data_IF_677869245134
#
_entry.id   IF_677869245134
#
_cell.length_a   1.000
_cell.length_b   1.000
_cell.length_c   1.000
_cell.angle_alpha   90.00
_cell.angle_beta   90.00
_cell.angle_gamma   90.00
#
_symmetry.space_group_name_H-M   'P 1'
#
loop_
_entity.id
_entity.type
_entity.pdbx_description
1 polymer ?
#
# COMPACT_ATOMS: atom_id res chain seq x y z
N UNK A 1 -15.30 2.87 -31.59
CA UNK A 1 -14.13 3.05 -31.27
C UNK A 1 -14.20 2.22 -29.73
N UNK A 2 -13.22 1.72 -29.67
CA UNK A 2 -12.60 1.07 -28.36
C UNK A 2 -12.28 1.90 -27.50
N UNK A 3 -12.47 1.76 -26.18
CA UNK A 3 -12.35 2.56 -24.74
C UNK A 3 -10.99 2.63 -24.79
N UNK A 4 -10.15 3.66 -24.36
CA UNK A 4 -9.01 3.93 -24.24
C UNK A 4 -8.17 4.60 -22.80
N UNK A 5 -8.08 3.65 -22.08
CA UNK A 5 -7.81 4.20 -20.71
C UNK A 5 -6.56 4.09 -20.52
N UNK A 6 -5.65 5.30 -19.50
CA UNK A 6 -4.37 5.57 -19.73
C UNK A 6 -4.37 5.65 -18.42
N UNK A 7 -3.23 4.50 -17.30
CA UNK A 7 -2.80 4.32 -16.35
C UNK A 7 -1.69 5.40 -15.83
N UNK A 8 -1.54 6.14 -14.85
CA UNK A 8 -0.65 6.86 -14.74
C UNK A 8 0.00 6.34 -12.94
N UNK A 9 0.88 5.16 -12.78
CA UNK A 9 1.56 5.05 -11.32
C UNK A 9 3.26 4.97 -11.18
N UNK A 10 3.93 5.29 -10.42
CA UNK A 10 5.13 4.75 -10.01
C UNK A 10 5.62 4.33 -8.65
N UNK A 11 4.27 3.82 -7.94
CA UNK A 11 4.47 3.08 -6.54
C UNK A 11 3.75 1.45 -6.68
N UNK A 12 4.48 0.60 -6.58
CA UNK A 12 4.18 -0.80 -5.96
C UNK A 12 2.73 -1.05 -5.75
N UNK A 13 2.42 -0.01 -4.47
CA UNK A 13 0.92 0.09 -4.42
C UNK A 13 -0.12 0.19 -5.26
N UNK A 14 0.27 1.23 -5.96
CA UNK A 14 -0.71 1.91 -7.48
C UNK A 14 -0.18 0.72 -8.28
N UNK A 15 0.88 0.49 -8.64
CA UNK A 15 0.71 -1.31 -9.43
C UNK A 15 -0.14 -2.09 -9.23
N UNK A 16 0.22 -2.81 -8.10
CA UNK A 16 -1.01 -3.52 -7.74
C UNK A 16 -2.27 -2.93 -7.88
N UNK A 17 -3.15 -2.00 -7.42
CA UNK A 17 -3.88 -1.32 -7.93
C UNK A 17 -4.14 -1.26 -9.23
N UNK A 18 -3.88 -0.72 -9.97
CA UNK A 18 -3.81 -0.47 -11.98
C UNK A 18 -4.05 -1.84 -12.13
N UNK A 19 -3.39 -3.01 -12.05
CA UNK A 19 -3.44 -4.38 -12.40
C UNK A 19 -4.74 -4.44 -12.35
N UNK A 20 -4.72 -4.93 -11.50
CA UNK A 20 -6.87 -5.24 -10.46
C UNK A 20 -7.88 -4.35 -11.02
N UNK A 21 -7.52 -3.05 -11.32
CA UNK A 21 -8.49 -1.95 -11.79
C UNK A 21 -8.61 -2.64 -13.39
N UNK A 22 -6.92 -2.90 -13.56
CA UNK A 22 -7.22 -2.79 -15.06
C UNK A 22 -7.76 -4.76 -15.40
N UNK A 23 -7.69 -5.63 -14.99
CA UNK A 23 -8.30 -7.02 -15.01
C UNK A 23 -9.99 -6.85 -14.49
N UNK A 24 -10.31 -5.68 -14.05
CA UNK A 24 -11.85 -5.70 -14.16
C UNK A 24 -12.48 -4.81 -14.87
N UNK A 25 -11.92 -3.56 -15.69
CA UNK A 25 -12.43 -3.13 -16.60
C UNK A 25 -12.24 -3.91 -18.06
N UNK A 26 -11.29 -5.03 -18.29
CA UNK A 26 -11.32 -5.80 -19.14
C UNK A 26 -12.09 -7.14 -18.89
N UNK A 27 -13.01 -7.27 -17.87
CA UNK A 27 -13.91 -8.08 -17.55
C UNK A 27 -15.17 -7.33 -18.25
N UNK A 28 -15.42 -6.06 -17.84
CA UNK A 28 -16.61 -5.51 -18.22
C UNK A 28 -16.94 -5.05 -19.86
N UNK A 29 -15.55 -4.89 -19.85
CA UNK A 29 -15.51 -4.19 -21.51
C UNK A 29 -13.97 -4.97 -21.98
N UNK A 30 -13.70 -6.18 -22.61
CA UNK A 30 -12.64 -7.19 -23.70
C UNK A 30 -12.12 -5.88 -24.54
N UNK A 31 -12.79 -5.13 -25.17
CA UNK A 31 -11.99 -4.62 -25.99
C UNK A 31 -11.78 -3.14 -25.53
N UNK A 32 -11.59 -3.11 -24.55
CA UNK A 32 -10.86 -1.64 -24.12
C UNK A 32 -9.48 -2.02 -24.45
N UNK A 33 -8.68 -0.61 -24.76
CA UNK A 33 -7.41 -0.89 -24.68
C UNK A 33 -7.06 -0.03 -23.28
N UNK A 34 -5.76 -0.98 -22.86
CA UNK A 34 -5.27 -0.67 -21.59
C UNK A 34 -3.86 -0.23 -21.69
N UNK A 35 -3.61 1.06 -21.65
CA UNK A 35 -2.07 2.09 -21.73
C UNK A 35 -1.72 2.62 -20.68
N UNK A 36 -0.36 2.83 -20.67
CA UNK A 36 0.18 3.41 -19.72
C UNK A 36 1.68 3.84 -18.91
N UNK A 37 2.11 4.13 -17.83
CA UNK A 37 3.07 4.12 -17.41
C UNK A 37 3.19 3.50 -15.90
N UNK A 38 3.92 2.41 -15.85
CA UNK A 38 4.54 1.76 -14.92
C UNK A 38 5.59 0.29 -14.83
N UNK A 39 5.96 0.05 -14.44
CA UNK A 39 7.45 -0.48 -14.29
C UNK A 39 7.44 -1.86 -14.65
N UNK A 40 6.08 -2.42 -15.03
CA UNK A 40 6.06 -4.19 -15.15
C UNK A 40 4.24 -3.97 -15.26
N UNK A 41 3.96 -4.26 -16.17
CA UNK A 41 2.21 -5.03 -16.01
C UNK A 41 1.65 -5.72 -17.62
N UNK A 42 2.25 -7.19 -17.40
CA UNK A 42 1.56 -8.11 -17.92
C UNK A 42 0.22 -8.19 -18.57
N UNK A 43 -0.30 -7.12 -18.93
CA UNK A 43 -1.53 -6.41 -19.78
C UNK A 43 -1.38 -5.65 -20.78
N UNK A 44 -0.15 -6.04 -21.98
CA UNK A 44 -0.25 -5.35 -23.01
C UNK A 44 0.00 -3.98 -23.07
N UNK A 45 0.33 -3.23 -22.03
CA UNK A 45 1.03 -2.11 -22.33
C UNK A 45 2.58 -1.96 -22.75
N UNK A 46 2.06 -1.15 -24.12
CA UNK A 46 3.63 -0.89 -24.82
C UNK A 46 4.19 0.59 -23.91
N UNK A 47 5.15 0.72 -23.22
CA UNK A 47 6.42 0.65 -23.69
C UNK A 47 7.42 0.77 -22.14
N UNK A 48 8.59 0.53 -22.32
CA UNK A 48 9.78 0.24 -21.57
C UNK A 48 9.88 1.41 -20.81
N UNK A 49 10.07 1.64 -19.62
CA UNK A 49 10.37 2.56 -18.50
C UNK A 49 10.48 1.97 -16.99
N UNK A 50 11.37 1.30 -17.10
CA UNK A 50 12.43 1.36 -15.56
C UNK A 50 12.23 2.08 -14.63
N UNK A 51 11.32 2.48 -14.04
CA UNK A 51 11.54 3.37 -13.27
C UNK A 51 11.74 3.01 -11.38
N UNK A 52 12.70 3.76 -10.68
CA UNK A 52 12.53 3.71 -9.67
C UNK A 52 11.92 4.09 -8.43
N UNK A 53 11.64 3.57 -7.39
CA UNK A 53 10.40 4.23 -6.46
C UNK A 53 10.90 5.76 -6.01
N UNK A 54 10.18 6.61 -5.93
CA UNK A 54 10.14 7.88 -5.47
C UNK A 54 9.92 7.71 -4.24
N UNK A 55 10.59 7.44 -3.51
CA UNK A 55 10.36 8.02 -2.01
C UNK A 55 10.74 9.44 -1.45
N UNK A 56 9.51 9.65 -0.69
CA UNK A 56 9.46 11.33 -0.30
C UNK A 56 10.84 11.85 1.00
N UNK A 57 11.88 11.46 0.29
CA UNK A 57 13.16 12.05 1.31
C UNK A 57 14.38 12.41 0.50
N UNK A 58 14.10 12.73 -0.88
CA UNK A 58 15.25 13.31 -1.18
C UNK A 58 15.08 14.70 -1.73
N UNK A 59 13.89 15.47 -1.30
CA UNK A 59 12.70 16.49 -2.16
C UNK A 59 13.83 17.26 -3.01
N UNK A 60 15.22 17.21 -3.13
CA UNK A 60 15.82 18.79 -4.21
C UNK A 60 16.72 18.22 -4.94
N UNK A 61 17.18 17.00 -4.97
CA UNK A 61 18.23 16.01 -6.06
C UNK A 61 17.71 15.33 -6.82
N UNK A 62 16.52 14.88 -6.81
CA UNK A 62 15.80 14.18 -7.56
C UNK A 62 14.58 14.23 -8.38
N UNK A 63 14.50 16.14 -8.29
CA UNK A 63 13.25 16.60 -8.69
C UNK A 63 13.64 16.71 -9.99
N UNK A 64 14.73 17.21 -10.89
CA UNK A 64 14.53 17.14 -12.26
C UNK A 64 14.38 15.57 -13.25
N UNK A 65 14.69 14.80 -12.32
CA UNK A 65 14.26 13.07 -12.63
C UNK A 65 12.77 12.94 -13.03
N UNK A 66 11.89 13.52 -11.67
CA UNK A 66 10.85 13.36 -11.56
C UNK A 66 9.46 14.31 -12.76
N UNK A 67 10.14 15.67 -12.95
CA UNK A 67 9.91 16.33 -13.60
C UNK A 67 9.98 16.18 -15.01
N UNK A 68 10.96 15.35 -15.62
CA UNK A 68 11.44 14.71 -16.84
C UNK A 68 9.84 13.76 -16.79
N UNK A 69 9.92 12.90 -16.12
CA UNK A 69 8.76 11.96 -16.33
C UNK A 69 7.18 12.00 -16.03
N UNK A 70 7.01 13.05 -15.67
CA UNK A 70 5.90 14.18 -15.71
C UNK A 70 5.50 14.52 -17.36
N UNK A 71 6.73 14.98 -17.51
CA UNK A 71 6.12 15.82 -19.08
C UNK A 71 6.99 14.38 -20.10
N UNK A 72 7.14 13.43 -20.29
CA UNK A 72 6.81 12.30 -21.01
C UNK A 72 5.80 11.85 -20.53
N UNK A 73 4.89 10.93 -19.55
CA UNK A 73 4.01 10.49 -19.22
C UNK A 73 2.54 12.09 -20.06
N UNK A 74 2.78 13.27 -19.57
CA UNK A 74 2.11 14.01 -20.50
C UNK A 74 2.48 13.94 -21.61
N UNK A 75 3.21 13.83 -22.74
CA UNK A 75 3.57 13.42 -23.86
C UNK A 75 2.67 12.54 -24.77
N UNK A 76 3.08 11.48 -23.73
CA UNK A 76 2.06 9.94 -23.79
C UNK A 76 0.88 9.77 -24.26
N UNK A 77 0.13 10.85 -22.76
CA UNK A 77 -1.14 11.01 -22.72
C UNK A 77 -1.91 12.17 -23.61
N UNK A 78 -0.97 12.99 -24.40
CA UNK A 78 -1.26 13.86 -25.54
C UNK A 78 -1.60 12.92 -26.58
N UNK A 79 -0.68 11.73 -27.02
CA UNK A 79 -0.56 11.47 -28.11
C UNK A 79 -1.38 10.43 -28.50
N UNK A 80 -1.33 9.20 -26.95
CA UNK A 80 -2.24 8.49 -26.84
C UNK A 80 -4.05 8.93 -27.43
N UNK A 81 -4.43 10.14 -26.50
CA UNK A 81 -5.36 10.46 -26.69
C UNK A 81 -6.53 9.53 -26.38
N UNK A 82 -6.07 9.10 -24.93
CA UNK A 82 -7.02 7.95 -24.33
C UNK A 82 -8.62 8.97 -23.99
N UNK A 83 -9.68 8.07 -23.86
CA UNK A 83 -11.10 8.55 -23.13
C UNK A 83 -10.74 8.72 -21.62
N UNK A 84 -9.88 8.15 -21.02
CA UNK A 84 -9.93 8.03 -19.09
C UNK A 84 -8.34 8.40 -18.69
N UNK A 85 -7.99 9.01 -18.32
CA UNK A 85 -6.56 8.98 -17.88
C UNK A 85 -6.81 8.78 -16.25
N UNK A 86 -5.91 7.91 -15.86
CA UNK A 86 -6.94 7.18 -14.46
C UNK A 86 -5.13 7.38 -13.66
N UNK A 87 -5.08 8.62 -12.75
CA UNK A 87 -4.11 8.29 -11.74
C UNK A 87 -4.25 7.45 -10.77
N UNK A 88 -3.10 6.41 -10.58
CA UNK A 88 -3.11 5.60 -9.42
C UNK A 88 -2.43 6.23 -8.32
N UNK A 89 -2.52 5.96 -7.23
CA UNK A 89 -1.64 6.95 -5.75
C UNK A 89 -0.17 7.90 -6.34
N UNK A 90 0.79 7.55 -6.19
CA UNK A 90 2.00 8.66 -6.92
C UNK A 90 1.19 10.05 -6.84
N UNK A 91 1.03 10.62 -5.62
CA UNK A 91 0.26 11.82 -4.82
C UNK A 91 0.57 13.16 -5.31
N UNK A 92 1.72 13.55 -5.66
CA UNK A 92 2.55 14.82 -6.35
C UNK A 92 2.71 14.85 -7.40
N UNK A 93 3.08 13.61 -8.63
CA UNK A 93 3.26 13.84 -9.79
C UNK A 93 1.96 13.64 -10.33
N UNK A 94 1.18 12.90 -9.83
CA UNK A 94 -0.20 12.84 -10.72
C UNK A 94 -1.32 13.83 -10.44
N UNK A 95 -1.09 14.54 -8.96
CA UNK A 95 -1.60 16.11 -9.02
C UNK A 95 -1.43 16.79 -10.14
N UNK A 96 0.05 16.93 -10.47
CA UNK A 96 0.84 17.98 -11.30
C UNK A 96 0.36 17.56 -12.94
N UNK A 97 -0.01 15.94 -13.20
CA UNK A 97 -0.32 15.71 -14.48
C UNK A 97 -1.66 16.24 -14.83
N UNK A 98 -2.66 16.13 -13.27
CA UNK A 98 -3.76 16.41 -13.65
C UNK A 98 -4.24 17.73 -14.07
N UNK A 99 -3.70 18.55 -13.60
CA UNK A 99 -4.01 20.04 -14.02
C UNK A 99 -2.87 20.35 -15.17
N UNK A 100 -2.18 19.70 -15.83
CA UNK A 100 -1.31 20.00 -17.38
C UNK A 100 -2.26 19.53 -18.07
N UNK A 101 -3.06 18.24 -17.93
CA UNK A 101 -4.07 17.58 -18.98
C UNK A 101 -5.43 18.30 -18.97
N UNK A 102 -5.65 19.42 -18.18
CA UNK A 102 -6.88 19.64 -17.74
C UNK A 102 -7.40 20.47 -19.63
N UNK A 103 -6.82 20.70 -19.97
CA UNK A 103 -7.26 21.57 -21.45
C UNK A 103 -7.53 20.30 -22.54
N UNK A 104 -7.17 19.18 -21.83
CA UNK A 104 -7.77 17.90 -22.67
C UNK A 104 -9.29 17.31 -22.59
N UNK A 105 -10.32 18.20 -22.74
CA UNK A 105 -11.97 18.61 -22.59
C UNK A 105 -12.56 16.93 -22.96
N UNK A 106 -11.91 16.08 -23.98
CA UNK A 106 -12.88 14.86 -24.29
C UNK A 106 -12.34 13.95 -23.92
N UNK A 107 -11.16 14.06 -22.69
CA UNK A 107 -10.92 13.06 -21.65
C UNK A 107 -11.38 13.65 -20.36
N UNK A 108 -11.67 12.08 -19.70
CA UNK A 108 -12.04 11.88 -18.18
C UNK A 108 -11.11 11.49 -17.03
N UNK A 109 -10.77 12.62 -16.56
CA UNK A 109 -9.52 12.36 -15.50
C UNK A 109 -9.85 12.06 -13.77
N UNK A 110 -9.20 11.05 -13.74
CA UNK A 110 -10.07 10.13 -12.65
C UNK A 110 -8.88 10.02 -11.52
N UNK A 111 -8.77 9.89 -10.47
CA UNK A 111 -7.87 9.68 -9.54
C UNK A 111 -7.96 8.90 -8.47
N UNK A 112 -7.45 7.56 -8.45
CA UNK A 112 -7.44 6.82 -7.67
C UNK A 112 -6.61 6.81 -6.16
N UNK A 113 -7.11 6.71 -5.33
CA UNK A 113 -6.13 7.10 -4.01
C UNK A 113 -5.25 7.80 -4.11
N UNK A 114 -6.11 9.51 -4.45
CA UNK A 114 -5.84 10.44 -3.99
C UNK A 114 -4.85 10.37 -2.70
N UNK A 115 -4.12 11.82 -2.77
CA UNK A 115 -3.10 11.91 -1.73
C UNK A 115 -4.12 12.93 -0.49
N UNK A 116 -3.85 11.70 0.86
CA UNK A 116 -4.53 11.86 2.06
C UNK A 116 -4.64 13.40 2.41
N UNK A 117 -5.40 14.14 2.65
CA UNK A 117 -5.56 15.83 2.69
C UNK A 117 -6.09 15.73 4.26
N UNK A 118 -5.88 14.99 5.12
CA UNK A 118 -6.48 15.57 6.70
C UNK A 118 -5.44 16.01 7.30
N UNK A 119 -4.26 16.78 7.08
CA UNK A 119 -3.45 17.17 7.95
C UNK A 119 -3.08 18.73 7.02
N UNK A 120 -2.82 18.92 5.99
CA UNK A 120 -2.46 20.21 5.19
C UNK A 120 -3.17 20.75 3.57
N UNK A 121 -4.81 19.99 3.74
CA UNK A 121 -5.07 19.77 2.52
C UNK A 121 -5.58 20.68 1.78
N UNK A 122 -5.91 22.16 2.26
CA UNK A 122 -6.44 23.24 1.87
C UNK A 122 -5.95 24.07 0.44
N UNK A 123 -5.32 24.03 0.25
CA UNK A 123 -4.34 23.66 -1.23
C UNK A 123 -4.36 23.17 -2.49
N UNK A 124 -3.80 21.82 -1.38
CA UNK A 124 -4.03 20.81 -2.07
C UNK A 124 -5.34 20.09 -2.89
N UNK A 125 -6.54 20.47 -2.02
CA UNK A 125 -7.61 20.65 -2.46
C UNK A 125 -8.49 21.03 -3.45
N UNK A 126 -7.92 22.62 -3.56
CA UNK A 126 -7.85 23.13 -4.83
C UNK A 126 -7.28 22.78 -6.19
N UNK A 127 -6.13 22.67 -6.14
CA UNK A 127 -5.54 21.70 -7.20
C UNK A 127 -6.23 20.35 -7.37
N UNK A 128 -6.65 19.12 -6.37
CA UNK A 128 -7.65 18.29 -7.43
C UNK A 128 -8.71 19.00 -7.60
N UNK A 129 -9.67 19.78 -7.16
CA UNK A 129 -10.56 20.28 -7.74
C UNK A 129 -10.30 20.78 -9.05
N UNK A 130 -9.30 21.02 -9.70
CA UNK A 130 -9.08 21.62 -10.93
C UNK A 130 -8.35 20.72 -11.88
N UNK A 131 -7.63 19.74 -11.38
CA UNK A 131 -7.39 18.89 -12.00
C UNK A 131 -8.35 17.60 -12.49
N UNK A 132 -8.93 17.02 -11.88
CA UNK A 132 -9.46 15.85 -11.83
C UNK A 132 -11.08 16.25 -12.06
N UNK A 133 -12.14 15.18 -12.58
CA UNK A 133 -13.51 15.42 -12.62
C UNK A 133 -14.15 14.10 -11.40
N UNK A 134 -13.14 13.35 -11.07
CA UNK A 134 -13.63 12.36 -9.31
C UNK A 134 -12.20 12.05 -9.17
N UNK A 135 -12.26 11.52 -7.93
CA UNK A 135 -11.96 11.20 -6.99
C UNK A 135 -12.63 9.84 -6.64
N UNK A 136 -11.04 8.70 -6.41
CA UNK A 136 -11.94 7.55 -5.65
C UNK A 136 -10.87 7.40 -4.69
N UNK A 137 -11.60 7.10 -3.20
CA UNK A 137 -11.19 7.22 -2.13
C UNK A 137 -11.11 5.63 -1.73
N UNK A 138 -9.91 5.34 -1.13
CA UNK A 138 -9.70 3.91 -0.69
C UNK A 138 -10.11 3.66 0.73
N UNK A 139 -10.72 4.88 1.20
CA UNK A 139 -11.45 4.59 2.77
C UNK A 139 -12.63 5.55 3.00
N UNK A 140 -13.95 5.17 3.26
CA UNK A 140 -15.38 5.70 3.30
C UNK A 140 -14.77 7.11 4.21
N UNK A 141 -14.38 7.42 4.73
CA UNK A 141 -14.28 8.85 5.91
C UNK A 141 -13.04 9.55 5.06
N UNK A 142 -12.09 9.37 3.67
CA UNK A 142 -11.61 9.86 3.26
C UNK A 142 -12.18 10.37 2.38
N UNK A 143 -13.59 9.50 1.33
CA UNK A 143 -14.23 10.06 0.53
C UNK A 143 -14.99 11.34 1.02
N UNK A 144 -15.42 11.13 2.69
CA UNK A 144 -16.41 12.20 3.02
C UNK A 144 -16.02 13.11 3.56
N UNK A 145 -14.72 13.36 4.05
CA UNK A 145 -13.83 13.89 3.97
C UNK A 145 -13.64 15.07 2.65
N UNK A 146 -13.08 14.69 1.99
CA UNK A 146 -12.90 15.34 0.10
C UNK A 146 -14.18 15.78 0.08
N UNK A 147 -15.02 15.01 0.14
CA UNK A 147 -16.86 15.47 -0.45
C UNK A 147 -17.08 17.02 0.54
N UNK A 148 -16.67 16.89 1.73
CA UNK A 148 -16.90 18.29 2.59
C UNK A 148 -15.88 19.19 2.10
N UNK A 149 -14.33 18.82 1.39
CA UNK A 149 -13.84 20.00 0.90
C UNK A 149 -14.52 20.56 -0.59
N UNK A 150 -15.76 20.12 -0.78
CA UNK A 150 -16.36 20.35 -2.16
C UNK A 150 -15.60 19.76 -3.15
N UNK A 151 -14.94 18.35 -3.37
CA UNK A 151 -14.74 17.69 -4.25
C UNK A 151 -15.67 16.46 -4.47
N UNK A 152 -15.75 16.24 -6.04
CA UNK A 152 -16.53 15.62 -6.13
C UNK A 152 -15.51 13.71 -6.18
N UNK A 153 -15.74 13.15 -4.92
CA UNK A 153 -15.29 12.19 -4.62
C UNK A 153 -16.11 11.11 -3.84
N UNK A 154 -15.31 9.39 -3.94
CA UNK A 154 -16.62 8.38 -4.04
C UNK A 154 -15.62 7.54 -3.25
N UNK A 155 -16.23 6.63 -2.89
CA UNK A 155 -15.27 5.53 -1.75
C UNK A 155 -15.59 4.40 -2.73
N UNK A 156 -14.32 3.91 -3.25
CA UNK A 156 -14.18 3.27 -4.37
C UNK A 156 -13.98 1.44 -4.03
N UNK A 157 -13.90 1.38 -2.52
CA UNK A 157 -13.03 -0.09 -1.56
C UNK A 157 -11.53 0.16 -1.44
N UNK A 158 -11.53 -0.82 -1.18
CA UNK A 158 -9.53 -0.82 -0.96
C UNK A 158 -9.46 -2.01 -1.63
N UNK A 159 -8.44 -2.15 -2.92
CA UNK A 159 -8.50 -3.49 -3.74
C UNK A 159 -7.44 -4.77 -3.45
N UNK A 160 -7.03 -4.20 -2.16
CA UNK A 160 -5.86 -5.26 -1.27
C UNK A 160 -7.05 -5.83 -0.32
N UNK A 161 -8.07 -5.99 -0.23
CA UNK A 161 -9.26 -6.38 0.52
C UNK A 161 -9.68 -7.44 -0.30
N UNK A 162 -10.18 -7.56 -1.28
CA UNK A 162 -10.04 -8.87 -2.36
C UNK A 162 -9.06 -9.76 -2.84
N UNK A 163 -7.92 -8.73 -2.77
CA UNK A 163 -6.90 -9.39 -2.85
C UNK A 163 -6.23 -10.62 -1.66
N UNK A 164 -6.22 -9.73 -0.77
CA UNK A 164 -5.66 -10.82 0.09
C UNK A 164 -6.30 -11.71 0.74
N UNK A 165 -7.97 -11.37 0.82
CA UNK A 165 -8.71 -12.64 1.06
C UNK A 165 -8.40 -13.96 0.13
N UNK A 166 -8.22 -13.52 -1.38
CA UNK A 166 -8.09 -15.04 -1.56
C UNK A 166 -6.58 -15.25 -1.37
N UNK A 167 -5.44 -14.92 -1.52
CA UNK A 167 -4.41 -15.47 -0.89
C UNK A 167 -4.74 -16.33 0.70
N UNK A 168 -5.06 -16.12 1.72
CA UNK A 168 -5.88 -16.33 2.96
C UNK A 168 -6.30 -17.69 2.69
N UNK A 169 -8.00 -17.61 1.72
CA UNK A 169 -8.36 -18.71 1.39
C UNK A 169 -7.75 -19.88 1.05
N UNK A 170 -6.28 -19.85 0.15
CA UNK A 170 -5.32 -20.62 -0.04
C UNK A 170 -4.51 -20.93 1.00
N UNK A 171 -4.59 -20.31 2.12
CA UNK A 171 -3.67 -20.55 3.55
C UNK A 171 -4.63 -21.82 3.65
N UNK A 172 -6.20 -21.82 4.01
CA UNK A 172 -6.95 -22.52 4.63
C UNK A 172 -7.00 -23.52 3.76
N UNK A 173 -7.19 -24.05 2.70
CA UNK A 173 -7.29 -25.14 1.96
C UNK A 173 -5.73 -25.98 2.17
N UNK A 174 -4.60 -25.61 2.20
CA UNK A 174 -3.36 -26.20 2.61
C UNK A 174 -3.11 -26.34 3.97
N UNK A 175 -3.57 -25.57 4.80
CA UNK A 175 -3.20 -25.93 6.07
C UNK A 175 -4.69 -27.27 5.89
N UNK A 176 -5.49 -27.85 5.81
CA UNK A 176 -6.75 -28.59 5.71
C UNK A 176 -5.65 -30.06 4.87
N UNK A 177 -4.86 -29.92 4.84
CA UNK A 177 -3.97 -31.39 4.91
C UNK A 177 -2.62 -31.18 5.86
N UNK A 178 -2.41 -30.22 6.67
CA UNK A 178 -1.21 -30.38 7.66
C UNK A 178 -1.77 -29.59 9.34
N UNK A 179 -2.63 -30.49 9.84
CA UNK A 179 -2.50 -30.31 12.08
C UNK A 179 -2.87 -28.68 12.30
N UNK A 180 -4.72 -28.14 12.08
CA UNK A 180 -5.34 -27.63 13.02
C UNK A 180 -4.68 -28.37 14.45
N UNK A 181 -3.54 -27.58 15.01
CA UNK A 181 -3.41 -28.27 16.44
C UNK A 181 -4.07 -27.18 16.95
N UNK A 182 -5.68 -27.71 17.29
CA UNK A 182 -6.00 -26.56 18.68
C UNK A 182 -5.73 -27.27 19.80
N UNK A 183 -4.94 -26.78 20.26
CA UNK A 183 -3.97 -27.42 21.73
C UNK A 183 -2.48 -26.69 21.90
N UNK A 184 -2.63 -25.89 22.84
CA UNK A 184 -1.27 -25.52 23.43
C UNK A 184 -0.39 -26.75 23.33
N UNK A 185 1.28 -26.76 22.31
CA UNK A 185 2.14 -27.58 22.34
C UNK A 185 3.22 -26.22 22.60
N UNK A 186 3.65 -26.24 23.29
CA UNK A 186 5.17 -25.06 23.35
C UNK A 186 6.39 -26.06 22.86
N UNK A 187 6.38 -26.25 21.53
CA UNK A 187 6.95 -26.71 20.56
C UNK A 187 7.45 -26.84 19.03
N UNK A 188 6.37 -26.09 18.53
CA UNK A 188 6.26 -25.57 17.33
C UNK A 188 7.65 -24.32 16.88
N UNK A 189 7.93 -24.76 15.56
CA UNK A 189 9.11 -23.45 14.95
C UNK A 189 7.95 -22.23 14.62
N UNK A 190 8.26 -21.12 15.05
CA UNK A 190 7.22 -20.14 14.68
C UNK A 190 7.81 -19.56 13.41
N UNK A 191 7.22 -18.78 13.09
CA UNK A 191 7.74 -17.95 11.69
C UNK A 191 7.58 -16.53 12.29
N UNK A 192 8.97 -15.43 12.20
CA UNK A 192 8.92 -13.68 12.27
C UNK A 192 8.44 -13.26 10.55
N UNK A 193 7.75 -12.71 10.17
CA UNK A 193 7.83 -11.67 9.39
C UNK A 193 8.70 -10.38 9.64
N UNK A 194 9.52 -9.87 8.73
CA UNK A 194 10.29 -8.98 9.12
C UNK A 194 10.22 -7.82 8.05
N UNK A 195 9.12 -6.57 8.53
CA UNK A 195 8.76 -5.86 6.87
C UNK A 195 9.84 -4.63 7.49
N UNK A 196 11.44 -4.44 7.13
CA UNK A 196 12.20 -2.97 7.26
C UNK A 196 11.79 -2.03 6.58
N UNK A 197 10.58 -1.58 6.02
CA UNK A 197 9.74 -0.61 4.77
C UNK A 197 10.33 -0.36 3.24
N UNK A 198 10.03 -0.25 2.62
CA UNK A 198 10.08 0.26 1.41
C UNK A 198 11.65 1.05 0.76
N UNK A 199 11.62 2.16 1.44
CA UNK A 199 12.19 2.82 1.08
C UNK A 199 13.80 2.35 1.91
N UNK A 200 14.82 3.12 0.67
CA UNK A 200 16.34 2.97 1.09
C UNK A 200 16.43 3.72 2.60
N UNK A 201 16.32 4.96 3.27
CA UNK A 201 16.18 5.08 4.18
C UNK A 201 15.49 5.11 5.50
N UNK A 202 14.66 4.40 4.86
CA UNK A 202 13.83 3.10 6.06
C UNK A 202 14.54 1.98 6.31
N UNK A 203 14.88 1.69 5.39
CA UNK A 203 15.80 -0.06 5.33
C UNK A 203 17.16 0.53 5.95
N UNK A 204 17.90 1.36 5.62
CA UNK A 204 18.96 1.73 6.35
C UNK A 204 18.85 1.87 8.11
N UNK A 205 17.78 2.55 8.54
CA UNK A 205 17.28 2.90 9.75
C UNK A 205 16.90 1.18 10.52
N UNK A 206 16.08 0.48 9.57
CA UNK A 206 15.47 -0.17 10.45
C UNK A 206 15.94 -2.09 10.59
N UNK A 207 16.80 -2.22 9.04
CA UNK A 207 17.43 -3.19 9.17
C UNK A 207 18.33 -3.87 10.49
N UNK A 208 19.45 -2.61 11.05
CA UNK A 208 19.94 -3.21 11.95
C UNK A 208 19.24 -3.29 12.90
N UNK A 209 17.90 -2.90 13.23
CA UNK A 209 17.44 -2.50 14.24
C UNK A 209 16.70 -3.89 14.38
N UNK A 210 16.19 -4.38 13.12
CA UNK A 210 15.86 -6.34 13.56
C UNK A 210 16.57 -7.26 13.26
N UNK A 211 17.87 -6.95 12.85
CA UNK A 211 18.75 -7.60 13.27
C UNK A 211 19.44 -7.98 14.26
N UNK A 212 19.35 -6.59 15.36
CA UNK A 212 19.43 -6.93 17.12
C UNK A 212 18.50 -7.67 17.19
N UNK A 213 17.07 -7.46 16.89
CA UNK A 213 15.93 -8.06 17.83
C UNK A 213 15.90 -9.43 17.24
N UNK A 214 16.17 -10.26 16.12
CA UNK A 214 16.48 -11.56 15.70
C UNK A 214 17.59 -12.15 16.77
N UNK A 215 18.79 -11.14 16.65
CA UNK A 215 19.67 -11.94 17.65
C UNK A 215 18.93 -11.96 19.03
N UNK A 216 18.74 -11.08 19.43
CA UNK A 216 18.33 -11.18 20.89
C UNK A 216 16.97 -12.27 21.15
N UNK A 217 15.86 -12.23 20.22
CA UNK A 217 14.79 -13.19 20.12
C UNK A 217 15.02 -14.43 20.37
N UNK A 218 16.40 -14.93 19.68
CA UNK A 218 17.20 -16.24 19.26
C UNK A 218 17.49 -16.62 20.69
N UNK A 219 18.04 -15.88 21.38
CA UNK A 219 18.46 -16.23 22.67
C UNK A 219 17.26 -16.85 23.58
N UNK A 220 15.67 -16.25 23.20
CA UNK A 220 14.79 -16.57 24.41
C UNK A 220 14.14 -17.73 23.66
N UNK A 221 14.23 -17.72 22.21
CA UNK A 221 13.27 -18.62 21.25
C UNK A 221 14.20 -19.17 19.96
N UNK A 222 14.88 -20.00 20.49
CA UNK A 222 15.91 -20.62 19.74
C UNK A 222 15.72 -21.08 18.44
N UNK A 223 14.25 -21.76 18.43
CA UNK A 223 13.44 -22.67 16.92
C UNK A 223 12.99 -21.35 16.40
N UNK A 224 12.56 -20.31 16.95
CA UNK A 224 11.88 -19.30 15.64
C UNK A 224 12.96 -18.82 14.34
N UNK A 225 12.32 -18.92 13.80
CA UNK A 225 12.77 -18.46 12.06
C UNK A 225 12.36 -17.18 12.04
N UNK A 226 13.42 -16.18 11.60
CA UNK A 226 13.13 -15.00 11.18
C UNK A 226 13.06 -15.43 9.53
N UNK A 227 12.13 -14.62 8.63
CA UNK A 227 11.44 -14.40 7.37
C UNK A 227 11.63 -12.79 6.97
N UNK A 228 12.45 -12.62 6.00
CA UNK A 228 12.58 -10.66 5.43
C UNK A 228 11.76 -10.69 3.88
N UNK A 229 10.92 -9.68 4.87
CA UNK A 229 9.80 -9.49 3.56
C UNK A 229 10.22 -8.55 2.91
N UNK A 230 10.56 -8.50 1.44
CA UNK A 230 10.65 -7.36 0.68
C UNK A 230 9.77 -6.77 -0.53
N UNK A 231 10.02 -5.78 -0.81
CA UNK A 231 8.69 -5.41 -1.66
C UNK A 231 9.14 -5.28 -3.18
N UNK A 232 10.63 -5.18 -3.41
CA UNK A 232 11.20 -5.93 -4.74
C UNK A 232 12.49 -6.71 -4.17
N UNK A 233 12.74 -6.80 -4.85
CA UNK A 233 14.12 -8.16 -4.91
C UNK A 233 15.37 -7.25 -4.80
N UNK A 234 16.18 -7.33 -3.70
CA UNK A 234 17.17 -5.95 -3.42
C UNK A 234 18.57 -6.69 -3.87
N UNK A 235 19.21 -6.07 -5.05
CA UNK A 235 20.41 -6.70 -5.45
C UNK A 235 21.12 -6.45 -4.46
N UNK A 236 21.61 -5.09 -3.40
CA UNK A 236 22.28 -4.96 -2.97
C UNK A 236 22.28 -5.66 -1.38
N UNK A 237 21.18 -6.71 -1.15
CA UNK A 237 20.96 -7.77 -0.05
C UNK A 237 20.79 -9.24 -0.90
N UNK A 238 21.01 -9.22 -1.90
CA UNK A 238 21.65 -10.18 -2.36
C UNK A 238 22.50 -10.54 -2.42
N UNK A 239 23.96 -9.77 -2.54
CA UNK A 239 25.35 -9.17 -2.14
C UNK A 239 25.33 -10.01 -0.66
N UNK A 240 24.44 -9.65 0.25
CA UNK A 240 24.79 -9.54 2.11
C UNK A 240 24.44 -11.06 2.35
N UNK A 241 23.47 -12.11 1.34
CA UNK A 241 23.07 -13.51 1.70
C UNK A 241 23.52 -13.82 2.46
N UNK A 242 25.20 -14.00 2.19
CA UNK A 242 26.23 -14.73 2.62
C UNK A 242 26.70 -14.76 4.35
N UNK A 243 25.87 -13.25 5.35
CA UNK A 243 26.01 -13.26 6.51
C UNK A 243 24.51 -14.04 6.70
N UNK A 244 25.27 -14.43 7.46
CA UNK A 244 23.77 -15.29 8.34
C UNK A 244 22.32 -15.08 9.03
N UNK A 245 22.04 -13.74 8.29
CA UNK A 245 20.81 -13.77 8.88
C UNK A 245 19.63 -13.14 7.41
N UNK A 246 20.11 -13.47 6.58
CA UNK A 246 19.41 -13.18 4.96
C UNK A 246 18.47 -14.34 4.51
N UNK A 247 18.88 -15.68 4.86
CA UNK A 247 18.81 -17.14 3.77
C UNK A 247 17.24 -16.73 3.83
N UNK A 248 16.04 -16.84 3.89
CA UNK A 248 14.88 -16.44 4.40
C UNK A 248 13.95 -15.24 3.40
N UNK A 249 15.08 -14.79 2.78
CA UNK A 249 14.32 -12.97 1.72
C UNK A 249 13.32 -13.75 0.80
N UNK A 250 12.28 -13.17 0.86
CA UNK A 250 11.06 -12.99 0.29
C UNK A 250 11.03 -12.07 -0.25
N UNK A 251 10.73 -11.73 -1.71
CA UNK A 251 10.38 -10.91 -2.64
C UNK A 251 9.16 -10.68 -3.46
N UNK A 252 8.87 -10.06 -3.83
CA UNK A 252 7.61 -9.63 -4.92
C UNK A 252 6.05 -10.43 -4.53
N UNK A 253 5.38 -11.13 -4.99
CA UNK A 253 4.12 -11.19 -4.54
C UNK A 253 4.30 -12.65 -3.57
N UNK A 254 5.19 -13.15 -3.95
CA UNK A 254 5.37 -14.30 -2.65
C UNK A 254 5.95 -14.21 -1.34
N UNK A 255 5.74 -12.85 -1.16
CA UNK A 255 6.00 -11.61 0.24
C UNK A 255 4.20 -11.96 1.17
N UNK A 256 3.55 -12.15 -0.12
CA UNK A 256 2.15 -11.87 0.64
C UNK A 256 1.97 -13.62 1.11
N UNK A 257 2.06 -14.60 0.97
CA UNK A 257 2.08 -16.07 0.88
C UNK A 257 2.88 -16.10 2.17
N UNK A 258 4.12 -15.34 2.20
CA UNK A 258 5.30 -15.82 3.63
C UNK A 258 4.80 -15.02 4.55
N UNK A 259 4.16 -13.75 4.39
CA UNK A 259 3.80 -13.31 5.44
C UNK A 259 2.34 -13.69 5.94
N UNK A 260 1.18 -14.31 5.15
CA UNK A 260 0.38 -14.86 5.59
C UNK A 260 0.47 -16.59 6.15
N UNK A 261 1.42 -16.76 5.65
CA UNK A 261 2.47 -18.00 6.73
C UNK A 261 2.82 -17.53 8.11
N UNK A 262 3.38 -16.41 8.59
CA UNK A 262 4.04 -16.04 9.75
C UNK A 262 3.14 -16.20 10.82
N UNK A 263 3.82 -16.51 12.37
CA UNK A 263 2.61 -16.57 13.24
C UNK A 263 2.77 -15.04 13.88
N UNK A 264 4.03 -13.96 13.71
CA UNK A 264 3.21 -12.46 14.31
C UNK A 264 4.37 -11.97 12.79
N UNK A 265 4.24 -10.32 12.70
CA UNK A 265 5.04 -9.54 12.16
C UNK A 265 5.82 -8.28 12.53
N UNK A 266 7.10 -7.95 12.53
CA UNK A 266 7.43 -6.57 12.92
C UNK A 266 7.22 -5.77 11.75
N UNK A 267 7.07 -5.03 11.26
CA UNK A 267 6.18 -4.11 10.09
C UNK A 267 6.54 -2.86 10.26
N UNK A 268 6.73 -2.20 9.29
CA UNK A 268 6.95 -0.34 9.37
C UNK A 268 5.86 0.18 8.59
N UNK A 269 5.34 1.47 9.88
CA UNK A 269 4.08 1.67 8.84
C UNK A 269 3.95 1.95 7.70
N UNK A 270 2.96 1.92 7.47
CA UNK A 270 2.18 2.17 5.54
C UNK A 270 1.60 0.98 5.18
N UNK A 271 1.45 0.80 3.94
CA UNK A 271 0.83 -0.55 3.47
C UNK A 271 0.57 -1.92 3.90
N UNK A 272 1.81 -1.95 4.18
CA UNK A 272 2.24 -3.11 5.09
C UNK A 272 1.82 -3.51 5.83
N UNK A 273 1.78 -2.85 7.05
CA UNK A 273 0.71 -3.18 8.29
C UNK A 273 -1.33 -3.10 8.28
N UNK A 274 -1.25 -2.20 6.99
CA UNK A 274 -2.54 -2.78 6.50
C UNK A 274 -2.82 -4.29 5.81
N UNK A 275 -1.53 -4.79 5.24
CA UNK A 275 -1.44 -6.30 4.94
C UNK A 275 -1.90 -7.25 5.50
N UNK A 276 -0.85 -6.87 6.44
CA UNK A 276 -0.41 -7.84 8.15
C UNK A 276 -1.76 -8.29 8.65
N UNK A 277 -2.67 -7.04 8.77
CA UNK A 277 -3.63 -7.18 9.87
C UNK A 277 -4.41 -7.82 8.52
N UNK A 278 -5.26 -7.64 7.76
CA UNK A 278 -5.49 -8.32 6.96
C UNK A 278 -6.09 -9.18 6.13
N UNK A 279 -4.64 -9.85 6.42
CA UNK A 279 -4.50 -11.16 6.49
C UNK A 279 -4.68 -11.78 8.30
N UNK A 280 -5.14 -11.18 9.17
CA UNK A 280 -5.01 -12.24 10.08
C UNK A 280 -3.85 -12.20 11.21
N UNK A 281 -2.57 -11.36 10.74
CA UNK A 281 -1.27 -11.93 11.54
C UNK A 281 -1.26 -10.73 12.10
N UNK A 282 -0.65 -11.12 13.29
CA UNK A 282 -0.08 -10.57 15.08
C UNK A 282 0.44 -9.61 14.33
N UNK A 283 0.89 -8.47 14.60
CA UNK A 283 1.59 -7.43 14.44
C UNK A 283 2.50 -6.72 15.48
N UNK A 284 3.43 -6.06 15.52
CA UNK A 284 4.09 -4.76 16.09
C UNK A 284 4.18 -3.86 15.00
N UNK A 285 3.33 -2.78 15.17
CA UNK A 285 3.31 -1.82 14.05
C UNK A 285 5.15 -0.62 14.70
N UNK A 286 5.88 -0.28 13.84
CA UNK A 286 7.27 0.25 14.23
C UNK A 286 7.60 1.37 13.27
N UNK A 287 8.06 2.33 14.00
CA UNK A 287 8.33 3.76 12.93
C UNK A 287 9.59 4.18 13.41
N UNK A 288 10.57 4.16 12.62
CA UNK A 288 12.52 4.77 12.87
C UNK A 288 12.24 6.42 12.19
N UNK A 289 12.52 7.22 12.98
CA UNK A 289 12.57 8.90 12.19
C UNK A 289 13.85 9.27 12.47
N UNK A 290 13.97 10.10 12.25
CA UNK A 290 15.52 10.97 12.72
C UNK A 290 14.55 12.00 13.44
N UNK A 291 15.50 12.93 14.57
CA UNK A 291 15.10 14.17 15.20
C UNK A 291 14.79 14.91 14.62
N UNK A 292 14.91 15.32 13.70
CA UNK A 292 14.50 16.27 12.70
C UNK A 292 13.45 15.99 12.03
N UNK A 293 13.11 14.53 11.72
CA UNK A 293 11.49 14.17 10.66
C UNK A 293 10.44 14.28 12.18
N UNK A 294 11.15 13.52 13.05
CA UNK A 294 9.92 13.62 14.70
C UNK A 294 10.04 14.93 14.71
N UNK A 295 10.71 15.86 14.56
CA UNK A 295 10.24 17.09 15.21
C UNK A 295 8.98 17.83 14.25
N UNK A 296 9.35 17.46 12.85
CA UNK A 296 8.34 17.99 11.43
C UNK A 296 7.30 17.17 12.35
N UNK A 297 7.61 15.58 12.03
CA UNK A 297 5.98 15.42 12.50
C UNK A 297 5.50 15.63 13.52
N UNK A 298 5.78 15.82 14.26
CA UNK A 298 5.38 16.78 16.01
C UNK A 298 4.31 18.37 15.33
N UNK A 299 5.67 18.89 14.84
CA UNK A 299 4.77 20.39 14.42
C UNK A 299 3.60 20.22 13.53
N UNK A 300 3.79 18.86 12.20
CA UNK A 300 3.08 19.08 11.52
C UNK A 300 1.74 18.41 11.62
N UNK A 301 1.72 17.29 13.06
CA UNK A 301 0.63 16.33 12.89
C UNK A 301 0.14 16.48 14.33
N UNK A 302 -0.97 16.39 14.61
CA UNK A 302 -1.85 15.69 16.01
C UNK A 302 -2.21 14.82 15.98
N UNK A 303 -1.90 13.39 14.97
CA UNK A 303 -1.90 12.17 15.48
C UNK A 303 -1.48 11.32 15.81
N UNK A 304 -2.65 11.12 16.81
CA UNK A 304 -2.48 9.90 18.26
C UNK A 304 -1.96 8.41 17.50
N UNK A 305 -1.94 8.30 16.26
CA UNK A 305 -1.96 7.14 15.64
C UNK A 305 -0.90 7.26 14.21
N UNK A 306 -0.39 6.15 13.88
CA UNK A 306 0.30 6.06 12.68
C UNK A 306 0.42 5.02 12.12
N UNK A 307 -0.49 3.96 12.35
CA UNK A 307 -0.56 2.38 11.79
C UNK A 307 -2.06 2.31 11.54
N UNK A 308 -1.95 2.35 9.53
CA UNK A 308 -3.56 2.21 9.16
C UNK A 308 -4.29 0.93 9.85
N UNK A 309 -4.18 0.15 10.13
CA UNK A 309 -4.83 -0.52 10.82
C UNK A 309 -5.74 0.20 12.21
N UNK A 310 -4.82 1.06 13.22
CA UNK A 310 -5.21 1.84 13.91
C UNK A 310 -5.96 3.17 13.77
N UNK A 311 -5.55 3.66 12.28
CA UNK A 311 -5.99 4.50 12.31
C UNK A 311 -7.42 4.64 10.99
N UNK A 312 -7.78 3.52 10.19
CA UNK A 312 -8.66 3.07 9.78
C UNK A 312 -9.91 2.60 11.22
N UNK A 313 -9.68 1.80 11.96
CA UNK A 313 -10.27 1.49 13.28
C UNK A 313 -10.82 2.81 14.39
N UNK A 314 -10.39 3.43 14.25
CA UNK A 314 -9.75 4.66 15.00
C UNK A 314 -9.75 3.97 16.40
N UNK A 315 -9.01 3.01 16.97
CA UNK A 315 -8.52 2.77 18.07
C UNK A 315 -6.87 2.03 18.11
N UNK A 316 -6.50 1.35 19.26
CA UNK A 316 -5.03 0.66 19.09
C UNK A 316 -5.42 -0.38 19.17
N UNK A 317 -5.55 -1.02 18.52
CA UNK A 317 -5.58 -2.34 17.34
C UNK A 317 -4.66 -3.33 17.53
N UNK A 318 -3.69 -2.92 16.80
CA UNK A 318 -2.09 -3.39 16.78
C UNK A 318 -0.93 -2.25 17.44
N UNK A 319 0.19 -2.84 18.30
CA UNK A 319 0.91 -1.69 19.34
C UNK A 319 1.69 -1.33 17.89
N UNK A 320 1.55 0.06 18.23
CA UNK A 320 2.65 0.90 17.81
C UNK A 320 3.80 1.59 18.47
N UNK A 321 5.00 1.19 17.67
CA UNK A 321 6.36 2.17 18.75
C UNK A 321 7.12 2.99 17.71
N UNK A 322 7.31 4.07 17.97
CA UNK A 322 8.12 5.20 17.77
C UNK A 322 9.23 5.77 17.93
N UNK A 323 10.52 5.13 17.17
CA UNK A 323 11.68 5.10 17.81
C UNK A 323 12.47 4.14 18.84
N UNK A 324 11.33 2.56 18.54
CA UNK A 324 12.06 2.10 19.75
C UNK A 324 13.46 1.22 19.73
N UNK A 325 13.92 0.78 21.30
CA UNK A 325 14.75 0.03 21.27
C UNK A 325 14.53 -1.52 20.76
N UNK A 326 15.72 -2.37 21.19
CA UNK A 326 15.67 -3.47 20.42
C UNK A 326 14.26 -4.38 21.23
N UNK A 327 14.76 -3.74 23.10
CA UNK A 327 13.45 -4.19 24.29
C UNK A 327 12.57 -3.98 23.99
N UNK A 328 12.00 -2.89 23.45
CA UNK A 328 11.06 -2.66 23.18
C UNK A 328 10.08 -3.59 22.50
N UNK A 329 10.56 -4.11 21.09
CA UNK A 329 10.24 -5.08 20.24
C UNK A 329 10.14 -6.41 20.57
N UNK A 330 10.96 -6.07 21.55
CA UNK A 330 10.87 -8.39 22.12
C UNK A 330 10.16 -8.31 23.28
N UNK A 331 9.94 -7.24 23.79
CA UNK A 331 8.71 -7.36 24.83
C UNK A 331 7.35 -7.03 24.12
N UNK A 332 7.12 -5.97 23.24
CA UNK A 332 5.93 -6.33 22.38
C UNK A 332 5.62 -7.85 21.84
N UNK A 333 6.79 -8.17 21.06
CA UNK A 333 6.53 -9.52 20.06
C UNK A 333 6.37 -10.85 21.00
N UNK A 334 6.94 -10.51 22.11
CA UNK A 334 6.83 -11.55 23.61
C UNK A 334 5.21 -11.12 24.02
N UNK A 335 4.46 -10.24 24.02
CA UNK A 335 3.27 -9.80 24.45
C UNK A 335 2.21 -10.68 23.33
N UNK A 336 2.66 -10.77 21.82
CA UNK A 336 1.91 -11.01 20.92
C UNK A 336 1.75 -12.92 21.46
N UNK A 337 2.50 -13.33 21.26
CA UNK A 337 2.74 -14.63 21.71
C UNK A 337 1.71 -15.54 22.79
N UNK A 338 1.89 -14.32 23.93
CA UNK A 338 1.27 -14.94 25.27
C UNK A 338 -0.62 -14.38 24.94
N UNK A 339 -0.50 -13.31 24.13
CA UNK A 339 -2.30 -12.83 23.68
C UNK A 339 -2.40 -13.60 22.74
N UNK A 340 -1.98 -14.94 22.66
CA UNK A 340 -2.99 -15.85 21.86
C UNK A 340 -4.83 -15.86 21.47
N UNK A 341 -5.49 -15.55 22.50
CA UNK A 341 -6.59 -15.77 23.15
C UNK A 341 -7.26 -14.34 22.87
N UNK A 342 -6.70 -13.18 22.60
CA UNK A 342 -7.33 -12.12 22.49
C UNK A 342 -7.30 -11.11 21.26
N UNK A 343 -7.19 -11.27 20.46
CA UNK A 343 -7.00 -11.12 18.95
C UNK A 343 -8.34 -11.32 18.18
N UNK A 344 -9.71 -11.30 18.47
CA UNK A 344 -11.02 -11.64 17.93
C UNK A 344 -10.89 -10.36 17.07
N UNK A 345 -10.59 -10.86 15.93
CA UNK A 345 -11.46 -10.20 14.11
C UNK A 345 -10.81 -8.66 14.29
N UNK A 346 -9.40 -8.41 14.06
CA UNK A 346 -9.25 -7.07 13.52
C UNK A 346 -9.53 -7.54 11.80
N UNK A 347 -9.18 -8.43 11.63
CA UNK A 347 -9.02 -8.70 10.07
C UNK A 347 -10.51 -8.35 9.29
N UNK A 348 -11.84 -9.17 10.08
CA UNK A 348 -12.99 -9.37 10.20
C UNK A 348 -13.56 -8.26 9.76
N UNK A 349 -12.89 -6.76 11.22
CA UNK A 349 -13.27 -5.49 11.78
C UNK A 349 -12.95 -4.62 10.68
N UNK A 350 -11.80 -4.86 10.16
CA UNK A 350 -10.69 -4.09 8.96
C UNK A 350 -11.66 -4.64 7.26
N UNK A 351 -12.35 -5.81 7.01
CA UNK A 351 -13.06 -6.17 6.07
C UNK A 351 -14.39 -5.05 6.15
N UNK A 352 -15.13 -5.56 7.26
CA UNK A 352 -16.33 -4.88 7.67
C UNK A 352 -16.37 -2.89 7.60
N UNK A 353 -15.23 -2.55 8.20
CA UNK A 353 -15.03 -1.13 7.71
C UNK A 353 -14.29 -0.36 6.43
N UNK A 354 -13.84 -2.07 5.32
CA UNK A 354 -13.27 -1.22 4.17
C UNK A 354 -14.02 -2.08 2.92
N UNK A 355 -15.16 -2.96 3.31
CA UNK A 355 -16.56 -3.60 2.35
C UNK A 355 -16.89 -2.01 1.74
N UNK A 356 -17.14 -1.89 0.39
CA UNK A 356 -17.95 -1.02 -0.14
C UNK A 356 -19.48 -0.95 0.36
N UNK A 357 -20.00 0.16 1.29
CA UNK A 357 -21.44 0.45 1.66
C UNK A 357 -22.56 0.30 0.40
N UNK A 358 -22.05 0.07 -0.35
CA UNK A 358 -22.91 0.06 -1.22
C UNK A 358 -22.20 -1.04 -2.57
N UNK A 359 -22.75 -1.84 -3.38
CA UNK A 359 -22.29 -2.82 -4.12
C UNK A 359 -23.07 -2.58 -5.45
N UNK A 360 -24.23 -2.01 -5.49
CA UNK A 360 -24.48 -1.53 -6.62
C UNK A 360 -23.82 -0.26 -7.35
N UNK A 361 -23.11 0.33 -6.68
CA UNK A 361 -22.17 0.99 -7.69
C UNK A 361 -20.93 0.68 -7.52
N UNK A 362 -20.29 -0.35 -8.32
CA UNK A 362 -19.66 -0.93 -9.50
C UNK A 362 -18.28 0.23 -9.33
N UNK A 363 -17.28 0.69 -8.90
CA UNK A 363 -16.36 1.84 -8.89
C UNK A 363 -16.08 1.97 -10.58
N UNK A 364 -16.14 0.61 -11.08
CA UNK A 364 -16.14 0.51 -12.97
C UNK A 364 -17.36 1.27 -13.40
N UNK A 365 -18.56 0.82 -13.24
CA UNK A 365 -19.33 1.61 -13.69
C UNK A 365 -19.53 3.34 -13.82
N UNK A 366 -18.91 3.73 -12.54
CA UNK A 366 -18.40 5.54 -12.33
C UNK A 366 -17.55 5.34 -13.18
N UNK A 367 -16.48 5.05 -13.39
CA UNK A 367 -15.47 5.30 -14.48
C UNK A 367 -15.74 5.50 -16.25
N UNK A 368 -16.60 4.23 -16.17
CA UNK A 368 -16.83 3.86 -17.51
C UNK A 368 -17.95 4.65 -18.14
N UNK A 369 -19.24 4.81 -17.26
CA UNK A 369 -20.43 5.62 -17.53
C UNK A 369 -20.18 6.77 -18.31
N UNK A 370 -20.38 7.20 -19.46
CA UNK A 370 -20.42 7.86 -20.55
C UNK A 370 -21.23 8.94 -20.30
N UNK A 371 -22.39 8.58 -19.81
CA UNK A 371 -23.54 9.39 -19.64
C UNK A 371 -23.57 10.06 -18.04
N UNK A 372 -23.29 9.88 -16.97
CA UNK A 372 -23.30 11.27 -16.05
C UNK A 372 -23.13 12.79 -16.42
N UNK A 373 -24.17 12.82 -16.87
CA UNK A 373 -24.53 14.54 -17.10
C UNK A 373 -25.08 14.77 -15.99
N UNK A 374 -23.61 15.37 -15.21
CA UNK A 374 -23.53 16.17 -13.85
C UNK A 374 -23.01 17.44 -15.58
N UNK A 375 -23.51 18.25 -15.43
CA UNK A 375 -23.22 19.25 -16.11
C UNK A 375 -22.21 19.88 -15.17
N UNK A 376 -20.51 19.94 -16.34
CA UNK A 376 -19.51 20.17 -15.36
C UNK A 376 -19.63 21.46 -16.28
#
# INVERSE_FOLDING_TARGET
MSLKVYFSTSEISGELYSRLIAKEILKERPDALILGAGKESGAGMSRNAELAPVGFAAGARRAPDVLGRIREIERDVRDAKPDIFLAVAWSEPNTILGLRLRDMRNMKRVFFAPPQLWAWGKWRASLLKKGYHLLLALYPREALFLRRLGLNAQYAGNPLVSYLKTIRATRSCASAGGKESEGGEEGGTRTIALLPGSRLSEKRRNIPLLERFVKEWRIAYPRDRATWLFLHEEEAFKKKKKSMSWENAVSGEDRYRALASSSFALVTSGTASLEAALLGIPQVVFYTLSATELALAKALTNAKRFALPNIILSEEAVPELLNPSVQDLVKKAAGLISFSSGIPDISTRLNLALTPLDKSVSFLRVILNRESSVHF
#
